data_IF_326996750288
#
_entry.id   IF_326996750288
#
_cell.length_a   1.000
_cell.length_b   1.000
_cell.length_c   1.000
_cell.angle_alpha   90.00
_cell.angle_beta   90.00
_cell.angle_gamma   90.00
#
_symmetry.space_group_name_H-M   'P 1'
#
loop_
_entity.id
_entity.type
_entity.pdbx_description
1 polymer ?
#
# COMPACT_ATOMS: atom_id res chain seq x y z
N UNK A 1 -4.44 10.44 -17.77
CA UNK A 1 -5.17 10.81 -16.23
C UNK A 1 -4.35 10.23 -15.80
N UNK A 2 -3.48 10.42 -15.07
CA UNK A 2 -2.73 9.29 -14.24
C UNK A 2 -3.55 8.83 -13.19
N UNK A 3 -3.56 7.44 -13.58
CA UNK A 3 -4.61 6.57 -12.04
C UNK A 3 -4.11 6.45 -10.86
N UNK A 4 -5.01 7.36 -10.38
CA UNK A 4 -4.66 6.85 -8.47
C UNK A 4 -5.04 5.75 -7.40
N UNK A 5 -3.73 5.29 -6.82
CA UNK A 5 -4.13 4.15 -6.61
C UNK A 5 -3.53 4.54 -5.06
N UNK A 6 -4.42 3.64 -4.15
CA UNK A 6 -3.77 3.05 -2.89
C UNK A 6 -3.57 1.87 -2.70
N UNK A 7 -2.33 1.57 -1.57
CA UNK A 7 -1.49 0.85 -1.15
C UNK A 7 -1.54 0.13 0.02
N UNK A 8 -2.69 -0.69 0.82
CA UNK A 8 -2.74 -1.48 1.42
C UNK A 8 -1.92 -2.33 2.43
N UNK A 9 -1.17 -1.89 2.81
CA UNK A 9 -0.27 -2.86 3.68
C UNK A 9 -0.59 -3.36 5.04
N UNK A 10 -0.31 -4.73 5.38
CA UNK A 10 -1.32 -5.40 6.42
C UNK A 10 0.07 -5.61 7.82
N UNK A 11 0.11 -6.03 8.91
CA UNK A 11 0.90 -5.65 10.18
C UNK A 11 2.09 -6.33 9.54
N UNK A 12 1.83 -7.64 9.40
CA UNK A 12 3.12 -8.67 8.31
C UNK A 12 4.01 -7.81 7.16
N UNK A 13 3.21 -7.16 6.91
CA UNK A 13 3.84 -6.71 5.31
C UNK A 13 2.92 -7.05 3.78
N UNK A 14 2.60 -8.03 3.98
CA UNK A 14 1.45 -8.43 2.96
C UNK A 14 0.53 -7.24 2.30
N UNK A 15 1.07 -7.05 1.13
CA UNK A 15 -0.13 -5.71 0.50
C UNK A 15 -0.80 -5.88 -0.69
N UNK A 16 -1.58 -4.95 -0.92
CA UNK A 16 -2.95 -5.14 -2.04
C UNK A 16 -2.45 -3.40 -2.89
N UNK A 17 -3.13 -3.73 -3.99
CA UNK A 17 -2.82 -2.34 -4.66
C UNK A 17 -3.97 -2.29 -5.30
N UNK A 18 -5.03 -1.00 -5.24
CA UNK A 18 -6.51 -0.91 -5.81
C UNK A 18 -6.33 0.76 -6.50
N UNK A 19 -7.32 0.54 -7.90
CA UNK A 19 -7.73 1.58 -8.44
C UNK A 19 -8.63 3.00 -7.53
N UNK A 20 -8.36 4.16 -7.41
CA UNK A 20 -9.59 4.65 -6.77
C UNK A 20 -9.77 6.02 -7.59
N UNK A 21 -10.79 6.68 -7.48
CA UNK A 21 -10.97 7.78 -8.35
C UNK A 21 -10.33 9.16 -8.29
N UNK A 22 -10.18 9.30 -6.72
CA UNK A 22 -9.33 10.59 -6.69
C UNK A 22 -8.07 10.11 -5.06
N UNK A 23 -7.31 10.96 -5.05
CA UNK A 23 -6.48 10.73 -3.69
C UNK A 23 -7.62 11.38 -3.00
N UNK A 24 -8.38 11.89 -3.04
CA UNK A 24 -9.30 12.77 -1.78
C UNK A 24 -10.09 11.67 -1.67
N UNK A 25 -10.84 10.60 -2.38
CA UNK A 25 -11.74 9.57 -2.00
C UNK A 25 -10.37 8.70 -1.19
N UNK A 26 -9.74 8.38 -1.91
CA UNK A 26 -8.17 7.28 -0.71
C UNK A 26 -8.52 8.18 0.76
N UNK A 27 -8.18 9.57 0.94
CA UNK A 27 -8.08 10.24 2.25
C UNK A 27 -9.14 9.89 3.08
N UNK A 28 -10.83 10.05 2.59
CA UNK A 28 -11.58 10.09 3.47
C UNK A 28 -12.03 8.57 3.53
N UNK A 29 -11.83 7.38 3.06
CA UNK A 29 -11.83 5.99 3.03
C UNK A 29 -10.92 6.05 4.00
N UNK A 30 -8.97 5.97 4.55
CA UNK A 30 -8.41 5.93 5.20
C UNK A 30 -9.17 6.54 6.46
N UNK A 31 -9.44 7.70 6.80
CA UNK A 31 -9.90 8.43 7.50
C UNK A 31 -11.36 7.48 8.41
N UNK A 32 -12.37 7.51 7.79
CA UNK A 32 -13.67 6.30 7.83
C UNK A 32 -13.03 5.66 8.69
N UNK A 33 -11.62 4.47 7.74
CA UNK A 33 -11.51 3.31 8.67
C UNK A 33 -10.80 3.38 9.62
N UNK A 34 -10.31 4.91 10.32
CA UNK A 34 -9.39 5.29 11.80
C UNK A 34 -7.93 4.66 11.24
N UNK A 35 -7.53 4.74 9.77
CA UNK A 35 -6.34 4.16 9.36
C UNK A 35 -5.27 5.44 8.80
N UNK A 36 -3.95 5.38 8.94
CA UNK A 36 -3.12 6.48 8.66
C UNK A 36 -2.95 5.70 7.25
N UNK A 37 -2.74 7.31 6.31
CA UNK A 37 -2.35 7.45 4.67
C UNK A 37 -1.78 7.96 4.72
N UNK A 38 -0.35 7.89 3.74
CA UNK A 38 0.99 8.29 3.59
C UNK A 38 1.15 8.49 1.69
N UNK A 39 1.92 9.61 1.37
CA UNK A 39 2.00 9.54 0.04
C UNK A 39 3.33 9.24 0.10
N UNK A 40 3.11 7.76 -0.95
CA UNK A 40 4.57 7.27 -1.15
C UNK A 40 5.45 7.88 -2.45
N UNK A 41 4.96 8.66 -2.97
CA UNK A 41 6.05 9.58 -3.67
C UNK A 41 7.14 10.19 -2.43
N UNK A 42 6.27 10.83 -1.45
CA UNK A 42 7.42 11.83 -0.73
C UNK A 42 7.81 10.46 0.61
N UNK A 43 7.29 9.88 1.07
CA UNK A 43 7.63 8.97 1.82
C UNK A 43 8.35 7.34 1.37
N UNK A 44 8.26 7.19 -0.03
CA UNK A 44 8.93 5.88 -0.22
C UNK A 44 7.92 4.82 -0.02
N UNK A 45 8.09 3.36 -0.56
CA UNK A 45 7.49 2.12 0.56
C UNK A 45 7.75 1.58 1.94
N UNK A 46 6.84 1.64 2.48
CA UNK A 46 7.17 0.96 3.61
C UNK A 46 7.67 0.30 4.11
N UNK A 47 8.86 -0.06 5.15
CA UNK A 47 9.77 -1.43 5.19
C UNK A 47 9.40 -2.83 4.94
N UNK A 48 8.26 -2.71 6.16
CA UNK A 48 7.71 -4.42 6.08
C UNK A 48 6.98 -4.45 4.68
N UNK A 49 6.41 -3.83 3.78
CA UNK A 49 6.30 -4.20 2.59
C UNK A 49 7.71 -4.91 2.07
N UNK A 50 8.48 -4.15 1.25
CA UNK A 50 9.88 -4.52 1.11
C UNK A 50 10.44 -5.90 1.23
N UNK A 51 10.08 -5.88 2.71
CA UNK A 51 10.27 -7.06 3.82
C UNK A 51 9.83 -8.53 3.45
N UNK A 52 8.00 -7.68 3.57
CA UNK A 52 7.66 -9.35 3.00
C UNK A 52 7.73 -9.35 1.51
N UNK A 53 8.29 -8.58 0.36
CA UNK A 53 8.09 -8.82 -0.90
C UNK A 53 9.80 -9.69 -1.08
N UNK A 54 10.54 -9.20 0.00
CA UNK A 54 12.22 -10.12 -0.29
C UNK A 54 11.77 -11.94 0.61
N UNK A 55 11.08 -11.89 1.39
CA UNK A 55 10.41 -12.81 1.59
C UNK A 55 9.81 -14.26 0.45
N UNK A 56 9.02 -13.43 -0.03
CA UNK A 56 7.94 -14.11 -1.22
C UNK A 56 9.24 -14.21 -2.05
N UNK A 57 10.09 -13.61 -2.50
CA UNK A 57 11.09 -13.91 -3.70
C UNK A 57 11.63 -15.00 -3.35
N UNK A 58 12.13 -15.18 -2.08
CA UNK A 58 12.72 -16.30 -1.42
C UNK A 58 12.63 -17.44 -1.32
N UNK A 59 11.21 -17.76 -1.44
CA UNK A 59 10.23 -19.03 -1.69
C UNK A 59 9.92 -19.53 -2.78
N UNK A 60 11.16 -20.92 -2.68
CA UNK A 60 10.84 -21.37 -3.98
C UNK A 60 9.64 -21.79 -4.68
N UNK A 61 9.35 -20.88 -6.12
CA UNK A 61 7.98 -21.66 -6.91
C UNK A 61 8.36 -23.23 -6.74
N UNK A 62 7.21 -23.89 -5.74
CA UNK A 62 6.87 -25.17 -5.67
C UNK A 62 6.43 -25.66 -7.62
#
# INVERSE_FOLDING_TARGET
MTETTVLLVAHDGEWTRRRVDSPETARRFAHQLAMPIYDIRLMGYPQRMRDYNARQKRRPAS
#
